data_IF_225429959507
#
_entry.id   IF_225429959507
#
_cell.length_a   1.000
_cell.length_b   1.000
_cell.length_c   1.000
_cell.angle_alpha   90.00
_cell.angle_beta   90.00
_cell.angle_gamma   90.00
#
_symmetry.space_group_name_H-M   'P 1'
#
loop_
_entity.id
_entity.type
_entity.pdbx_description
1 polymer ?
#
# COMPACT_ATOMS: atom_id res chain seq x y z
N UNK A 1 42.46 -48.70 -26.51
CA UNK A 1 41.33 -48.83 -26.08
C UNK A 1 40.83 -47.51 -25.08
N UNK A 2 39.69 -46.53 -26.10
CA UNK A 2 39.98 -45.71 -25.53
C UNK A 2 38.32 -45.51 -24.90
N UNK A 3 38.21 -45.51 -24.05
CA UNK A 3 36.70 -45.30 -23.72
C UNK A 3 36.07 -44.22 -22.34
N UNK A 4 37.01 -42.91 -22.52
CA UNK A 4 36.71 -42.04 -21.37
C UNK A 4 37.14 -40.56 -22.51
N UNK A 5 35.56 -40.54 -22.92
CA UNK A 5 35.84 -39.13 -23.60
C UNK A 5 34.20 -38.96 -23.35
N UNK A 6 32.93 -38.20 -22.94
CA UNK A 6 32.07 -37.13 -23.05
C UNK A 6 31.77 -37.06 -21.91
N UNK A 7 32.27 -35.61 -21.25
CA UNK A 7 31.70 -34.88 -20.42
C UNK A 7 30.47 -34.41 -20.16
N UNK A 8 29.71 -33.85 -19.23
CA UNK A 8 29.06 -33.01 -19.03
C UNK A 8 27.54 -33.39 -19.67
N UNK A 9 26.68 -34.20 -18.76
CA UNK A 9 25.21 -33.88 -19.80
C UNK A 9 24.15 -33.22 -18.12
N UNK A 10 25.13 -32.47 -17.45
CA UNK A 10 24.04 -31.59 -16.56
C UNK A 10 23.50 -30.99 -17.65
N UNK A 11 21.96 -31.72 -17.86
CA UNK A 11 20.78 -30.77 -18.08
C UNK A 11 20.36 -29.91 -17.08
N UNK A 12 21.01 -28.44 -17.37
CA UNK A 12 20.57 -26.99 -16.54
C UNK A 12 18.88 -27.90 -15.64
N UNK A 13 18.60 -27.48 -14.52
CA UNK A 13 17.69 -27.43 -13.96
C UNK A 13 16.78 -25.94 -14.63
N UNK A 14 17.02 -25.49 -15.14
CA UNK A 14 17.16 -24.04 -15.46
C UNK A 14 16.92 -23.57 -16.98
N UNK A 15 15.79 -24.33 -17.46
CA UNK A 15 15.16 -23.47 -18.73
C UNK A 15 13.99 -23.89 -18.35
N UNK A 16 13.17 -23.81 -17.58
CA UNK A 16 11.57 -23.40 -17.21
C UNK A 16 11.97 -21.68 -17.45
N UNK A 17 11.05 -21.19 -19.12
CA UNK A 17 10.42 -19.53 -18.99
C UNK A 17 10.24 -19.04 -17.50
N UNK A 18 10.79 -18.82 -17.15
CA UNK A 18 10.68 -17.97 -15.71
C UNK A 18 9.45 -16.80 -16.04
N UNK A 19 7.92 -17.64 -15.57
CA UNK A 19 7.21 -16.98 -16.02
C UNK A 19 6.70 -15.66 -14.80
N UNK A 20 6.93 -14.36 -15.53
CA UNK A 20 6.62 -13.08 -15.12
C UNK A 20 5.58 -12.81 -14.52
N UNK A 21 5.31 -13.72 -13.21
CA UNK A 21 3.97 -13.53 -12.80
C UNK A 21 3.34 -11.92 -11.50
N UNK A 22 4.91 -10.79 -12.09
CA UNK A 22 4.44 -9.50 -11.70
C UNK A 22 3.54 -9.40 -12.97
N UNK A 23 4.45 -9.47 -13.94
CA UNK A 23 3.67 -8.96 -15.04
C UNK A 23 2.01 -9.08 -15.62
N UNK A 24 2.26 -10.93 -15.46
CA UNK A 24 0.77 -11.07 -15.07
C UNK A 24 0.12 -10.78 -14.46
N UNK A 25 0.40 -10.68 -13.21
CA UNK A 25 -0.34 -10.00 -11.88
C UNK A 25 -1.01 -8.44 -12.32
N UNK A 26 0.00 -7.70 -12.72
CA UNK A 26 -0.36 -6.03 -13.35
C UNK A 26 -1.70 -5.99 -14.55
N UNK A 27 -1.54 -7.65 -15.11
CA UNK A 27 -2.38 -7.68 -16.44
C UNK A 27 -3.79 -8.12 -15.76
N UNK A 28 -3.93 -8.59 -15.17
CA UNK A 28 -5.01 -9.06 -13.91
C UNK A 28 -5.51 -8.00 -13.50
N UNK A 29 -4.92 -7.40 -13.01
CA UNK A 29 -5.36 -5.59 -11.87
C UNK A 29 -5.67 -5.14 -12.64
N UNK A 30 -5.30 -4.82 -13.99
CA UNK A 30 -5.87 -4.22 -15.37
C UNK A 30 -6.87 -4.16 -15.87
N UNK A 31 -7.18 -5.42 -15.68
CA UNK A 31 -9.14 -6.52 -16.23
C UNK A 31 -9.50 -6.01 -15.34
N UNK A 32 -9.15 -5.68 -13.96
CA UNK A 32 -10.38 -5.80 -12.60
C UNK A 32 -10.22 -7.04 -12.10
N UNK A 33 -9.59 -8.44 -12.48
CA UNK A 33 -9.43 -9.78 -11.83
C UNK A 33 -8.49 -9.91 -10.33
N UNK A 34 -8.88 -8.80 -9.66
CA UNK A 34 -7.82 -8.71 -8.51
C UNK A 34 -7.61 -9.94 -7.48
N UNK A 35 -8.40 -11.43 -7.64
CA UNK A 35 -8.32 -12.07 -7.08
C UNK A 35 -7.14 -13.28 -7.92
N UNK A 36 -7.53 -13.60 -9.15
CA UNK A 36 -6.43 -13.86 -10.12
C UNK A 36 -4.98 -12.98 -9.85
N UNK A 37 -4.73 -11.74 -9.46
CA UNK A 37 -3.71 -10.87 -9.80
C UNK A 37 -2.65 -11.13 -8.06
N UNK A 38 -3.80 -11.45 -7.61
CA UNK A 38 -3.30 -11.65 -6.08
C UNK A 38 -2.41 -12.99 -5.73
N UNK A 39 -3.38 -14.37 -6.71
CA UNK A 39 -2.83 -14.88 -7.06
C UNK A 39 -1.15 -15.25 -7.70
N UNK A 40 -1.03 -14.79 -9.16
CA UNK A 40 0.03 -14.32 -9.70
C UNK A 40 1.30 -13.10 -7.93
N UNK A 41 0.93 -12.52 -7.47
CA UNK A 41 1.55 -11.76 -7.07
C UNK A 41 1.93 -12.42 -5.52
N UNK A 42 1.04 -13.46 -5.17
CA UNK A 42 1.94 -14.43 -4.24
C UNK A 42 2.94 -15.53 -5.24
N UNK A 43 3.16 -15.75 -6.22
CA UNK A 43 3.69 -16.53 -6.74
C UNK A 43 5.05 -15.91 -7.28
N UNK A 44 4.68 -14.24 -7.71
CA UNK A 44 6.12 -13.58 -8.07
C UNK A 44 6.57 -13.67 -6.54
N UNK A 45 6.41 -13.44 -4.91
CA UNK A 45 7.14 -13.53 -3.82
C UNK A 45 7.43 -14.43 -3.59
N UNK A 46 7.10 -15.53 -3.99
CA UNK A 46 7.72 -17.07 -3.67
C UNK A 46 9.70 -17.09 -4.25
N UNK A 47 9.48 -16.26 -5.18
CA UNK A 47 10.80 -16.21 -6.35
C UNK A 47 11.28 -14.77 -5.98
N UNK A 48 11.12 -13.95 -5.19
CA UNK A 48 11.54 -12.63 -4.57
C UNK A 48 10.35 -11.93 -3.15
N UNK A 49 10.82 -12.65 -2.42
CA UNK A 49 10.41 -12.38 -0.84
C UNK A 49 10.14 -10.64 -0.93
N UNK A 50 11.13 -10.05 -1.15
CA UNK A 50 11.75 -9.06 -0.48
C UNK A 50 11.52 -7.64 -2.32
N UNK A 51 10.35 -8.11 -3.05
CA UNK A 51 9.64 -7.39 -4.17
C UNK A 51 8.94 -6.37 -3.34
N UNK A 52 9.26 -5.08 -3.09
CA UNK A 52 8.46 -4.30 -2.30
C UNK A 52 7.50 -3.94 -3.18
N UNK A 53 7.79 -3.71 -4.84
CA UNK A 53 6.63 -3.67 -5.60
C UNK A 53 5.58 -4.76 -5.66
N UNK A 54 5.69 -5.99 -5.49
CA UNK A 54 5.09 -6.69 -5.77
C UNK A 54 4.07 -6.51 -4.07
N UNK A 55 4.67 -6.35 -3.28
CA UNK A 55 4.41 -6.16 -1.59
C UNK A 55 3.30 -4.95 -1.93
N UNK A 56 3.56 -3.49 -2.41
CA UNK A 56 2.65 -2.57 -2.56
C UNK A 56 1.21 -2.76 -3.87
N UNK A 57 1.42 -3.86 -4.83
CA UNK A 57 0.37 -4.03 -5.65
C UNK A 57 -0.35 -5.17 -5.03
N UNK A 58 -0.01 -5.90 -4.09
CA UNK A 58 -0.91 -6.68 -3.49
C UNK A 58 -1.81 -5.89 -2.43
N UNK A 59 -0.86 -5.06 -1.86
CA UNK A 59 -1.68 -4.16 -0.97
C UNK A 59 -2.59 -3.33 -1.34
N UNK A 60 -2.90 -2.88 -2.97
CA UNK A 60 -3.67 -1.79 -3.58
C UNK A 60 -4.87 -3.11 -4.00
N UNK A 61 -4.58 -4.51 -4.30
CA UNK A 61 -5.50 -5.76 -4.88
C UNK A 61 -6.87 -6.02 -3.99
N UNK A 62 -5.30 -5.92 -2.36
CA UNK A 62 -6.13 -6.34 -1.05
C UNK A 62 -7.41 -5.71 -0.73
N UNK A 63 -6.81 -3.97 -0.90
CA UNK A 63 -7.82 -2.98 -0.48
C UNK A 63 -8.92 -3.24 -1.45
N UNK A 64 -8.94 -3.30 -2.50
CA UNK A 64 -10.04 -3.32 -3.78
C UNK A 64 -11.23 -4.29 -3.69
N UNK A 65 -10.47 -5.34 -2.90
CA UNK A 65 -11.56 -6.72 -2.55
C UNK A 65 -11.61 -6.56 -1.09
N UNK A 66 -11.63 -5.39 -0.93
CA UNK A 66 -12.28 -5.33 1.13
C UNK A 66 -10.95 -5.62 1.79
N UNK A 67 -10.14 -5.98 1.52
CA UNK A 67 -9.42 -7.11 2.91
C UNK A 67 -8.61 -6.41 3.47
N UNK A 68 -8.72 -5.15 4.14
CA UNK A 68 -8.37 -4.17 4.10
C UNK A 68 -6.91 -4.56 5.18
N UNK A 69 -7.15 -5.57 6.12
CA UNK A 69 -6.03 -5.82 7.13
C UNK A 69 -5.21 -6.91 6.55
N UNK A 70 -5.21 -7.41 5.38
CA UNK A 70 -4.15 -8.19 4.44
C UNK A 70 -3.37 -6.75 3.88
N UNK A 71 -4.15 -5.75 3.10
CA UNK A 71 -3.75 -4.70 2.91
C UNK A 71 -2.52 -3.50 4.03
N UNK A 72 -2.92 -3.58 5.01
CA UNK A 72 -2.17 -3.03 5.77
C UNK A 72 -0.44 -3.81 5.96
N UNK A 73 -1.11 -5.24 5.99
CA UNK A 73 0.22 -5.91 6.12
C UNK A 73 1.03 -6.05 5.18
N UNK A 74 0.20 -5.92 4.04
CA UNK A 74 1.68 -5.71 2.74
C UNK A 74 1.93 -4.36 2.57
N UNK A 75 1.81 -3.29 2.97
CA UNK A 75 2.21 -2.42 3.57
C UNK A 75 3.28 -1.69 4.21
N UNK A 76 2.86 -2.34 5.01
CA UNK A 76 3.91 -2.57 6.06
C UNK A 76 5.37 -3.08 5.81
N UNK A 77 5.03 -4.27 5.74
CA UNK A 77 6.13 -5.22 5.07
C UNK A 77 6.82 -4.16 3.96
N UNK A 78 6.39 -3.98 2.66
CA UNK A 78 6.51 -3.23 1.78
C UNK A 78 7.76 -1.60 1.85
N UNK A 79 7.32 -1.04 3.30
CA UNK A 79 8.07 -0.25 3.91
C UNK A 79 9.43 -1.15 4.46
N UNK A 80 9.18 -1.26 5.13
CA UNK A 80 10.09 -2.58 5.93
C UNK A 80 11.33 -2.51 5.12
N UNK A 81 11.01 -3.03 4.08
CA UNK A 81 11.93 -3.54 2.57
C UNK A 81 12.09 -1.62 2.09
N UNK A 82 11.52 -1.11 1.92
CA UNK A 82 11.93 0.19 0.91
C UNK A 82 11.50 1.37 1.64
N UNK A 83 11.84 1.72 2.81
CA UNK A 83 11.36 3.05 3.64
C UNK A 83 10.53 4.31 3.35
N UNK A 84 11.13 4.41 2.01
CA UNK A 84 11.20 5.95 0.66
C UNK A 84 9.49 5.71 0.39
N UNK A 85 8.91 4.45 -0.08
CA UNK A 85 7.96 4.01 -0.99
C UNK A 85 7.53 4.95 -0.74
N UNK A 86 6.94 5.85 -1.56
CA UNK A 86 5.53 7.47 -1.38
C UNK A 86 3.94 6.15 -1.43
N UNK A 87 4.19 5.81 -2.42
CA UNK A 87 2.78 5.06 -2.89
C UNK A 87 2.19 3.98 -1.73
N UNK A 88 3.29 3.11 -0.59
CA UNK A 88 2.78 2.55 0.24
C UNK A 88 2.72 3.65 1.33
N UNK A 89 3.17 4.43 1.75
CA UNK A 89 3.05 5.74 2.74
C UNK A 89 1.68 6.33 2.49
N UNK A 90 1.17 6.40 1.29
CA UNK A 90 0.04 7.44 0.63
C UNK A 90 -1.25 5.87 0.66
N UNK A 91 -1.16 5.05 0.80
CA UNK A 91 -2.09 3.68 0.91
C UNK A 91 -2.24 3.41 1.96
N UNK A 92 -1.20 3.05 3.10
CA UNK A 92 -1.09 3.10 4.18
C UNK A 92 -2.14 3.96 5.16
N UNK A 93 -1.69 4.90 4.89
CA UNK A 93 -2.80 6.31 5.19
C UNK A 93 -3.84 6.44 4.87
N UNK A 94 -4.27 6.17 3.31
CA UNK A 94 -5.71 5.82 3.36
C UNK A 94 -6.53 5.10 4.31
N UNK A 95 -5.92 3.80 4.16
CA UNK A 95 -6.22 2.78 5.58
C UNK A 95 -6.44 2.83 6.73
N UNK A 96 -6.01 3.81 7.18
CA UNK A 96 -5.43 4.37 8.85
C UNK A 96 -6.42 5.21 9.28
N UNK A 97 -7.06 5.90 7.99
CA UNK A 97 -7.86 7.52 8.23
C UNK A 97 -8.76 7.00 8.24
N UNK A 98 -9.35 5.56 7.57
CA UNK A 98 -10.52 4.71 7.56
C UNK A 98 -10.69 3.55 9.17
N UNK A 99 -9.72 3.95 9.53
CA UNK A 99 -9.82 2.80 10.93
C UNK A 99 -9.77 4.36 12.08
N UNK A 100 -10.32 5.12 11.50
CA UNK A 100 -9.73 6.46 12.53
C UNK A 100 -8.41 6.75 13.28
N UNK A 101 -7.21 5.79 12.72
CA UNK A 101 -5.81 6.11 13.64
C UNK A 101 -5.22 7.19 12.96
N UNK A 102 -5.66 8.35 13.29
CA UNK A 102 -5.35 9.61 12.28
C UNK A 102 -4.23 9.68 12.68
N UNK A 103 -3.60 10.21 14.04
CA UNK A 103 -2.27 10.27 14.34
C UNK A 103 -0.98 9.37 13.35
N UNK A 104 -1.26 7.87 13.04
CA UNK A 104 -0.93 7.27 12.34
C UNK A 104 -0.73 7.36 11.02
N UNK A 105 -1.94 8.01 10.81
CA UNK A 105 -2.54 8.41 9.38
C UNK A 105 -1.08 9.22 8.82
N UNK A 106 -1.37 10.53 9.79
CA UNK A 106 -0.74 11.98 9.62
C UNK A 106 1.06 11.64 9.64
N UNK A 107 1.00 10.76 10.44
CA UNK A 107 3.14 10.25 9.76
C UNK A 107 3.57 9.95 8.26
N UNK A 108 2.19 8.98 8.13
CA UNK A 108 2.50 8.17 6.58
C UNK A 108 2.56 9.48 5.52
N UNK A 109 1.40 10.63 5.81
CA UNK A 109 1.21 11.63 4.58
C UNK A 109 2.24 12.37 4.89
N UNK A 110 2.83 13.04 6.09
CA UNK A 110 4.11 13.69 5.70
C UNK A 110 5.28 13.14 5.24
N UNK A 111 5.28 11.64 5.40
CA UNK A 111 6.16 10.59 4.92
C UNK A 111 5.90 11.13 2.93
N UNK A 112 4.56 10.35 2.76
CA UNK A 112 4.39 10.67 1.39
C UNK A 112 4.85 11.93 0.98
N UNK A 113 4.51 13.08 1.15
CA UNK A 113 4.88 14.48 0.77
C UNK A 113 6.48 14.87 0.87
N UNK A 114 7.29 14.33 1.59
CA UNK A 114 8.64 14.44 1.72
C UNK A 114 9.49 13.90 0.21
N UNK A 115 8.97 12.46 -0.44
CA UNK A 115 9.01 12.46 -1.64
C UNK A 115 8.05 11.62 -2.22
N UNK A 116 7.28 13.11 -3.38
CA UNK A 116 6.35 12.67 -3.83
C UNK A 116 6.38 12.05 -4.96
N UNK A 117 5.52 11.26 -5.65
CA UNK A 117 5.51 11.08 -7.07
C UNK A 117 5.65 11.91 -8.22
N UNK A 118 6.64 11.57 -9.34
CA UNK A 118 6.66 12.83 -10.29
C UNK A 118 5.14 13.21 -10.56
N UNK A 119 4.97 14.80 -10.94
CA UNK A 119 4.19 15.43 -11.11
C UNK A 119 3.10 15.18 -12.32
N UNK A 120 1.81 15.03 -12.17
CA UNK A 120 0.80 14.06 -13.18
C UNK A 120 -0.77 14.33 -12.22
N UNK A 121 -1.87 14.30 -13.42
CA UNK A 121 -2.54 14.85 -13.01
C UNK A 121 -3.46 13.89 -12.22
N UNK A 122 -2.88 12.27 -11.67
CA UNK A 122 -3.27 11.61 -10.49
C UNK A 122 -2.05 11.72 -9.34
N UNK A 123 -1.06 12.10 -9.80
CA UNK A 123 -0.25 12.97 -8.23
C UNK A 123 -0.41 13.88 -7.87
N UNK A 124 -1.41 14.63 -8.91
CA UNK A 124 -1.46 15.99 -7.95
C UNK A 124 -2.77 15.76 -7.21
N UNK A 125 -3.68 14.59 -7.33
CA UNK A 125 -5.08 14.57 -7.05
C UNK A 125 -3.98 14.47 -5.44
N UNK A 126 -3.87 13.02 -5.56
CA UNK A 126 -2.40 12.76 -3.70
C UNK A 126 -2.51 13.38 -2.73
N UNK A 127 -1.08 14.50 -3.41
CA UNK A 127 -0.64 15.55 -3.12
C UNK A 127 -1.35 16.82 -2.39
N UNK A 128 -2.74 16.85 -2.95
CA UNK A 128 -3.64 17.79 -2.55
C UNK A 128 -4.37 17.69 -1.52
N UNK A 129 -4.95 15.93 -1.33
CA UNK A 129 -5.87 14.99 -0.50
C UNK A 129 -4.97 15.00 0.73
N UNK A 130 -3.40 14.44 0.41
CA UNK A 130 -2.83 14.65 1.72
C UNK A 130 -2.35 15.78 2.34
N UNK A 131 -2.09 17.14 1.68
CA UNK A 131 -2.15 18.52 2.05
C UNK A 131 -3.52 19.00 3.23
N UNK A 132 -5.17 18.64 2.38
CA UNK A 132 -5.53 19.11 3.16
C UNK A 132 -6.28 17.97 3.95
N UNK A 133 -6.02 16.44 4.43
CA UNK A 133 -6.02 15.81 5.19
C UNK A 133 -5.21 16.06 6.27
N UNK A 134 -4.20 16.41 6.09
CA UNK A 134 -2.67 16.76 7.45
C UNK A 134 -3.37 18.44 7.98
N UNK A 135 -4.31 19.07 7.46
CA UNK A 135 -4.79 20.75 7.66
C UNK A 135 -5.97 19.81 8.41
N UNK A 136 -6.39 19.37 8.02
CA UNK A 136 -8.40 18.67 8.75
C UNK A 136 -7.73 18.12 10.08
N UNK A 137 -6.66 17.00 10.30
CA UNK A 137 -6.03 16.40 11.23
C UNK A 137 -5.80 17.56 12.45
N UNK A 138 -4.83 18.74 11.96
CA UNK A 138 -4.34 19.52 12.56
C UNK A 138 -5.93 20.43 13.46
N UNK A 139 -6.33 20.53 12.39
CA UNK A 139 -7.31 21.62 12.96
C UNK A 139 -8.14 21.44 13.80
N UNK A 140 -8.83 19.64 13.81
CA UNK A 140 -9.05 18.96 14.58
C UNK A 140 -8.33 18.51 15.87
N UNK A 141 -7.40 18.79 15.82
CA UNK A 141 -6.40 18.29 17.27
C UNK A 141 -6.26 19.66 18.29
N UNK A 142 -6.67 21.18 17.33
CA UNK A 142 -6.47 22.07 18.00
C UNK A 142 -8.17 22.73 18.53
N UNK A 143 -8.88 22.07 18.18
CA UNK A 143 -9.96 22.16 19.06
C UNK A 143 -10.12 21.78 20.27
N UNK A 144 -9.67 22.55 21.44
CA UNK A 144 -10.00 22.13 22.44
C UNK A 144 -11.32 21.51 22.73
N UNK A 145 -11.75 20.17 23.31
CA UNK A 145 -12.43 19.24 23.89
C UNK A 145 -13.76 20.04 24.52
N UNK A 146 -13.38 21.36 25.29
CA UNK A 146 -14.12 22.80 26.50
C UNK A 146 -15.11 23.11 25.53
N UNK A 147 -15.67 23.17 24.43
CA UNK A 147 -16.97 23.24 23.74
C UNK A 147 -18.44 22.88 24.15
N UNK A 148 -18.08 21.76 25.34
CA UNK A 148 -19.11 21.48 26.04
C UNK A 148 -19.18 22.19 27.49
N UNK A 149 -20.70 23.50 27.76
CA UNK A 149 -20.64 24.47 28.78
C UNK A 149 -20.43 25.53 27.92
N UNK A 150 -21.33 26.54 28.09
CA UNK A 150 -22.09 26.95 28.87
C UNK A 150 -23.54 27.46 28.31
N UNK A 151 -24.34 27.78 28.73
CA UNK A 151 -25.53 28.62 28.38
C UNK A 151 -26.94 27.86 27.69
N UNK A 152 -28.22 27.79 27.82
CA UNK A 152 -28.74 28.19 29.28
C UNK A 152 -29.98 27.45 28.64
N UNK A 153 -31.07 26.48 30.22
CA UNK A 153 -32.30 25.99 30.07
C UNK A 153 -32.51 26.03 31.54
N UNK A 154 -33.55 27.33 32.22
CA UNK A 154 -34.58 26.30 32.73
C UNK A 154 -35.72 27.20 31.87
N UNK A 155 -36.49 26.73 30.85
CA UNK A 155 -37.95 26.82 31.09
C UNK A 155 -38.56 26.50 32.05
N UNK A 156 -39.29 27.65 33.58
CA UNK A 156 -39.84 27.88 34.10
C UNK A 156 -41.60 28.16 33.70
N UNK A 157 -41.96 26.89 33.80
CA UNK A 157 -43.93 26.48 33.44
C UNK A 157 -44.78 27.99 34.31
N UNK A 158 -45.37 28.62 33.60
CA UNK A 158 -46.59 28.90 34.36
C UNK A 158 -46.60 30.01 34.99
#
# INVERSE_FOLDING_TARGET
MSFWSRFSGGKSKSEQKRLDYLSEGLALERQGDFEAALTSYQLALRDDPTNHRVLQNMAIAYSRTGRQTEAVRCYRRALEIQPKLSGAHYGLAFLLLRRGETSDAAFHLESFLMDPPPPGAEADRWVTHARETLDRIRTTDQQPEDAIETGEYPEASE
#
